data_IF_280370678612
#
_entry.id   IF_280370678612
#
_cell.length_a   1.000
_cell.length_b   1.000
_cell.length_c   1.000
_cell.angle_alpha   90.00
_cell.angle_beta   90.00
_cell.angle_gamma   90.00
#
_symmetry.space_group_name_H-M   'P 1'
#
loop_
_entity.id
_entity.type
_entity.pdbx_description
1 polymer ?
#
# COMPACT_ATOMS: atom_id res chain seq x y z
N UNK A 1 -4.66 -12.20 16.66
CA UNK A 1 -3.87 -11.88 16.99
C UNK A 1 -2.28 -11.27 15.97
N UNK A 2 -2.01 -9.69 16.09
CA UNK A 2 -0.97 -9.65 15.01
C UNK A 2 -1.27 -8.89 13.91
N UNK A 3 -3.15 -8.89 13.40
CA UNK A 3 -3.74 -8.75 12.58
C UNK A 3 -4.18 -7.08 13.18
N UNK A 4 -2.58 -6.37 12.57
CA UNK A 4 -3.30 -4.25 13.26
C UNK A 4 -4.55 -3.90 12.05
N UNK A 5 -3.66 -4.20 10.64
CA UNK A 5 -5.06 -3.66 9.91
C UNK A 5 -6.44 -4.10 9.90
N UNK A 6 -6.57 -5.20 10.80
CA UNK A 6 -7.82 -5.77 10.72
C UNK A 6 -9.05 -4.65 11.85
N UNK A 7 -7.93 -3.73 12.40
CA UNK A 7 -8.43 -2.62 13.62
C UNK A 7 -9.51 -1.64 12.99
N UNK A 8 -9.11 -2.03 11.25
CA UNK A 8 -10.40 -0.64 10.62
C UNK A 8 -11.46 -1.61 10.94
N UNK A 9 -12.04 -2.54 10.71
CA UNK A 9 -12.86 -3.27 11.00
C UNK A 9 -13.24 -3.31 12.60
N UNK A 10 -12.56 -3.69 12.96
CA UNK A 10 -13.12 -4.55 14.65
C UNK A 10 -13.15 -3.16 15.57
N UNK A 11 -12.03 -1.92 15.43
CA UNK A 11 -11.65 -0.84 16.50
C UNK A 11 -11.68 0.55 15.53
N UNK A 12 -12.58 0.67 14.88
CA UNK A 12 -12.51 2.00 13.72
C UNK A 12 -12.17 3.65 14.31
N UNK A 13 -12.62 3.16 16.07
CA UNK A 13 -12.35 4.26 16.77
C UNK A 13 -11.00 4.58 17.23
N UNK A 14 -10.55 3.78 17.58
CA UNK A 14 -8.90 4.08 17.66
C UNK A 14 -7.81 4.37 16.56
N UNK A 15 -8.44 3.85 15.28
CA UNK A 15 -7.73 4.03 13.95
C UNK A 15 -7.84 5.50 13.78
N UNK A 16 -9.57 6.35 13.73
CA UNK A 16 -9.85 7.57 13.86
C UNK A 16 -9.13 8.24 14.37
N UNK A 17 -8.94 8.15 15.97
CA UNK A 17 -8.13 8.74 16.98
C UNK A 17 -6.51 9.09 16.49
N UNK A 18 -5.99 8.14 15.75
CA UNK A 18 -4.72 7.79 15.62
C UNK A 18 -4.63 8.71 14.24
N UNK A 19 -5.21 8.66 13.58
CA UNK A 19 -5.22 9.96 12.34
C UNK A 19 -5.70 10.84 12.76
N UNK A 20 -6.11 11.44 13.78
CA UNK A 20 -6.36 12.65 13.89
C UNK A 20 -4.99 13.16 14.68
N UNK A 21 -4.61 12.27 15.45
CA UNK A 21 -3.08 13.13 16.47
C UNK A 21 -2.30 13.51 15.24
N UNK A 22 -2.24 12.19 14.30
CA UNK A 22 -1.43 13.00 13.21
C UNK A 22 -1.62 13.86 12.36
N UNK A 23 -3.18 14.13 12.26
CA UNK A 23 -3.69 16.08 11.78
C UNK A 23 -3.01 16.94 12.76
N UNK A 24 -3.34 16.64 13.86
CA UNK A 24 -3.13 17.88 14.87
C UNK A 24 -1.47 17.99 15.41
N UNK A 25 -0.33 17.29 14.87
CA UNK A 25 0.88 17.49 15.28
C UNK A 25 1.30 18.06 13.87
N UNK A 26 0.31 18.09 12.57
CA UNK A 26 0.66 18.71 11.63
C UNK A 26 1.00 18.37 10.19
N UNK A 27 -0.03 17.05 10.19
CA UNK A 27 0.48 16.18 9.23
C UNK A 27 -0.29 16.65 7.78
N UNK A 28 -0.22 16.99 7.10
CA UNK A 28 -0.68 17.67 5.17
C UNK A 28 -1.34 16.31 4.68
N UNK A 29 -0.54 14.89 4.91
CA UNK A 29 -0.66 13.75 4.55
C UNK A 29 -1.25 12.64 5.39
N UNK A 30 -2.39 12.03 5.48
CA UNK A 30 -2.35 10.28 6.54
C UNK A 30 -2.35 9.42 5.51
N UNK A 31 -1.75 8.07 6.25
CA UNK A 31 -1.85 6.83 5.68
C UNK A 31 -2.68 6.16 6.21
N UNK A 32 -3.73 5.31 4.74
CA UNK A 32 -4.42 4.16 5.16
C UNK A 32 -3.83 3.45 6.83
N UNK A 33 -4.81 2.83 7.84
CA UNK A 33 -4.05 1.59 7.91
C UNK A 33 -4.14 0.28 7.47
N UNK A 34 -3.74 -0.19 6.03
CA UNK A 34 -3.84 -1.28 5.21
C UNK A 34 -2.01 -1.94 4.39
N UNK A 35 -1.16 -1.52 5.44
CA UNK A 35 -0.15 -1.64 4.80
C UNK A 35 0.11 -4.00 4.48
N UNK A 36 -0.57 -4.66 4.90
CA UNK A 36 -0.62 -6.24 5.10
C UNK A 36 -2.25 -5.83 4.20
N UNK A 37 -3.10 -5.13 4.03
CA UNK A 37 -4.16 -5.36 3.81
C UNK A 37 -4.27 -5.49 2.43
N UNK A 38 -3.91 -7.24 1.75
CA UNK A 38 -3.69 -7.51 0.18
C UNK A 38 -3.40 -9.32 0.92
N UNK A 39 -4.75 -10.03 -0.41
CA UNK A 39 -4.88 -11.12 -0.12
C UNK A 39 -3.57 -12.35 -0.10
N UNK A 40 -2.22 -12.20 -0.09
CA UNK A 40 -1.39 -12.79 -0.27
C UNK A 40 -0.75 -12.42 1.22
N UNK A 41 -1.09 -11.52 2.08
CA UNK A 41 -0.59 -11.49 3.49
C UNK A 41 -1.74 -11.69 4.36
N UNK A 42 -2.96 -11.82 4.02
CA UNK A 42 -4.23 -12.14 4.53
C UNK A 42 -4.51 -13.82 4.56
N UNK A 43 -3.79 -14.42 3.82
CA UNK A 43 -3.90 -15.22 3.76
C UNK A 43 -3.51 -15.91 5.03
N UNK A 44 -2.10 -15.39 5.94
CA UNK A 44 -1.97 -16.18 6.71
C UNK A 44 -2.86 -16.04 8.04
N UNK A 45 -3.75 -15.36 7.89
CA UNK A 45 -4.68 -15.52 9.31
C UNK A 45 -6.43 -15.62 8.04
N UNK A 46 -6.30 -16.52 7.32
CA UNK A 46 -7.34 -16.81 6.97
C UNK A 46 -8.64 -16.02 6.62
N UNK A 47 -8.24 -14.95 6.18
CA UNK A 47 -8.89 -13.43 6.11
C UNK A 47 -8.93 -12.66 4.36
N UNK A 48 -8.61 -13.85 3.99
CA UNK A 48 -8.26 -13.15 1.96
C UNK A 48 -9.90 -12.12 1.60
N UNK A 49 -10.87 -13.18 1.78
CA UNK A 49 -12.02 -12.39 1.83
C UNK A 49 -12.64 -11.12 2.05
N UNK A 50 -11.95 -10.50 3.15
CA UNK A 50 -11.90 -8.98 3.71
C UNK A 50 -11.10 -8.03 3.19
N UNK A 51 -10.32 -8.61 1.92
CA UNK A 51 -9.18 -7.38 2.11
C UNK A 51 -10.11 -6.60 1.15
N UNK A 52 -10.95 -6.49 0.27
CA UNK A 52 -11.39 -5.30 -0.23
C UNK A 52 -12.46 -4.19 0.56
N UNK A 53 -13.07 -5.01 1.65
CA UNK A 53 -13.18 -4.61 3.23
C UNK A 53 -12.54 -3.46 3.62
N UNK A 54 -11.44 -4.48 4.14
CA UNK A 54 -10.43 -3.63 5.00
C UNK A 54 -9.79 -2.35 4.61
N UNK A 55 -9.73 -2.48 3.14
CA UNK A 55 -8.79 -1.21 2.13
C UNK A 55 -10.00 -0.21 2.13
N UNK A 56 -11.69 -0.73 1.78
CA UNK A 56 -12.38 0.11 1.31
C UNK A 56 -12.87 1.04 2.73
N UNK A 57 -13.02 0.46 3.90
CA UNK A 57 -13.34 0.93 5.42
C UNK A 57 -12.19 1.78 5.79
N UNK A 58 -10.98 1.29 5.78
CA UNK A 58 -9.90 2.13 5.83
C UNK A 58 -9.53 3.52 5.09
N UNK A 59 -9.64 3.42 4.37
CA UNK A 59 -9.70 4.93 3.33
C UNK A 59 -10.89 5.64 3.41
N UNK A 60 -12.19 5.18 3.61
CA UNK A 60 -13.40 6.04 4.48
C UNK A 60 -12.85 6.73 6.24
N UNK A 61 -12.20 5.75 6.70
CA UNK A 61 -12.68 5.97 7.66
C UNK A 61 -10.78 7.18 7.79
N UNK A 62 -9.96 6.94 7.40
CA UNK A 62 -9.26 8.41 6.75
C UNK A 62 -9.75 9.64 5.98
N UNK A 63 -10.53 9.09 5.13
CA UNK A 63 -11.51 10.62 4.76
C UNK A 63 -12.36 11.15 6.03
N UNK A 64 -12.89 10.52 6.60
CA UNK A 64 -13.62 11.26 7.99
C UNK A 64 -12.68 12.02 8.82
N UNK A 65 -11.69 11.50 9.07
CA UNK A 65 -10.62 12.09 10.22
C UNK A 65 -10.19 13.55 9.22
N UNK A 66 -9.99 13.24 7.96
CA UNK A 66 -9.36 14.70 7.40
C UNK A 66 -10.16 15.67 6.93
N UNK A 67 -11.73 15.20 6.87
CA UNK A 67 -13.09 16.18 6.90
C UNK A 67 -13.07 16.71 8.17
N UNK A 68 -13.15 16.05 9.27
CA UNK A 68 -14.00 16.48 10.79
C UNK A 68 -12.52 17.55 11.18
N UNK A 69 -11.38 17.03 10.82
CA UNK A 69 -10.39 18.20 11.19
C UNK A 69 -10.14 19.06 10.51
N UNK A 70 -10.05 19.27 9.20
CA UNK A 70 -10.44 20.14 8.08
C UNK A 70 -11.31 21.11 8.41
N UNK A 71 -12.57 21.06 9.08
CA UNK A 71 -14.01 21.95 9.27
C UNK A 71 -13.70 22.30 10.42
N UNK A 72 -13.09 21.58 11.59
CA UNK A 72 -12.76 22.24 12.87
C UNK A 72 -11.77 23.26 12.68
N UNK A 73 -10.78 22.90 12.32
CA UNK A 73 -9.36 23.80 12.30
C UNK A 73 -9.50 25.00 11.29
N UNK A 74 -10.27 24.54 10.01
CA UNK A 74 -9.97 25.68 8.88
C UNK A 74 -9.24 25.21 7.74
N UNK A 75 -8.55 24.21 7.86
CA UNK A 75 -7.42 23.78 7.18
C UNK A 75 -7.98 22.92 5.97
N UNK A 76 -7.21 23.26 5.19
CA UNK A 76 -7.69 23.08 3.37
C UNK A 76 -6.18 22.33 3.33
N UNK A 77 -6.34 21.23 2.06
CA UNK A 77 -5.00 20.68 1.21
C UNK A 77 -4.66 19.32 2.18
N UNK A 78 -5.80 18.71 2.93
CA UNK A 78 -5.52 17.47 3.39
C UNK A 78 -5.71 16.24 2.61
N UNK A 79 -4.98 15.50 2.84
CA UNK A 79 -5.12 14.32 1.84
C UNK A 79 -4.88 12.90 2.44
N UNK A 80 -5.51 12.15 1.63
CA UNK A 80 -5.35 10.26 2.25
C UNK A 80 -4.45 9.58 1.13
N UNK A 81 -3.46 9.45 1.74
CA UNK A 81 -2.60 8.04 0.38
C UNK A 81 -2.94 6.58 0.80
N UNK A 82 -3.52 6.06 0.54
CA UNK A 82 -3.91 4.63 0.54
C UNK A 82 -2.49 3.45 0.22
N UNK A 83 -2.39 3.26 1.07
CA UNK A 83 -1.13 2.60 1.32
C UNK A 83 -1.15 0.82 0.57
N UNK A 84 -0.20 0.34 0.12
CA UNK A 84 0.20 -0.65 -0.72
C UNK A 84 1.64 -0.78 -0.03
N UNK A 85 1.69 -1.96 1.27
CA UNK A 85 3.05 -2.62 1.81
C UNK A 85 3.51 -3.18 0.33
N UNK A 86 4.75 -3.81 0.57
CA UNK A 86 5.21 -5.47 0.11
C UNK A 86 4.09 -6.15 0.99
N UNK A 87 4.36 -7.13 -0.09
CA UNK A 87 3.85 -8.70 0.93
C UNK A 87 4.40 -9.43 1.10
N UNK A 88 4.62 -10.38 2.15
CA UNK A 88 4.96 -11.28 2.91
C UNK A 88 5.80 -12.39 2.61
N UNK A 89 5.65 -12.09 0.89
CA UNK A 89 6.24 -13.11 0.16
C UNK A 89 6.88 -12.14 -1.28
N UNK A 90 8.01 -12.73 -1.91
CA UNK A 90 8.66 -11.97 -3.01
C UNK A 90 8.86 -12.97 -4.28
N UNK A 91 8.71 -12.33 -5.98
CA UNK A 91 8.44 -12.62 -6.19
C UNK A 91 10.05 -13.12 -7.00
N UNK A 92 10.96 -12.53 -6.67
CA UNK A 92 12.28 -12.40 -6.91
C UNK A 92 13.25 -13.26 -6.53
N UNK A 93 13.04 -13.73 -4.93
CA UNK A 93 13.61 -14.38 -4.22
C UNK A 93 13.21 -15.92 -3.92
N UNK A 94 14.34 -16.73 -3.84
CA UNK A 94 13.62 -18.07 -3.50
C UNK A 94 13.27 -17.97 -2.62
N UNK A 95 12.33 -19.40 -1.92
CA UNK A 95 12.25 -19.71 -0.59
C UNK A 95 12.45 -20.84 -0.24
N UNK A 96 13.85 -21.13 -1.34
CA UNK A 96 14.69 -22.54 -0.76
C UNK A 96 15.60 -22.79 -1.39
N UNK A 97 16.71 -22.73 -0.25
CA UNK A 97 18.14 -22.26 -0.87
C UNK A 97 18.67 -23.73 -1.67
N UNK A 98 17.63 -24.77 -1.60
CA UNK A 98 18.18 -26.29 -2.96
C UNK A 98 17.73 -25.65 -4.00
N UNK A 99 16.58 -24.93 -4.23
CA UNK A 99 16.11 -24.48 -5.62
C UNK A 99 15.95 -22.86 -5.58
N UNK A 100 16.90 -22.69 -6.82
CA UNK A 100 16.61 -21.09 -6.83
C UNK A 100 15.82 -20.43 -7.55
N UNK A 101 15.00 -21.36 -8.48
CA UNK A 101 13.68 -21.36 -9.19
C UNK A 101 12.66 -21.16 -8.02
N UNK A 102 12.40 -21.66 -7.24
CA UNK A 102 11.74 -21.43 -6.41
C UNK A 102 10.91 -20.20 -6.04
N UNK A 103 9.75 -20.12 -6.26
CA UNK A 103 8.99 -18.93 -5.63
C UNK A 103 7.67 -18.94 -4.92
N UNK A 104 7.25 -18.00 -3.75
CA UNK A 104 5.87 -18.70 -3.11
C UNK A 104 5.05 -17.69 -3.92
N UNK A 105 5.02 -16.93 -4.73
CA UNK A 105 4.12 -16.07 -5.48
C UNK A 105 4.57 -15.90 -6.60
N UNK A 106 3.71 -15.63 -7.50
CA UNK A 106 3.90 -15.23 -9.34
C UNK A 106 4.04 -13.64 -9.34
N UNK A 107 4.24 -13.23 -10.27
CA UNK A 107 4.08 -11.86 -10.40
C UNK A 107 2.39 -11.86 -11.00
N UNK A 108 1.53 -13.06 -11.58
CA UNK A 108 0.27 -12.71 -11.42
C UNK A 108 -0.77 -12.72 -10.19
N UNK A 109 -0.21 -13.31 -9.48
CA UNK A 109 -0.81 -13.22 -8.04
C UNK A 109 -0.66 -12.04 -7.39
N UNK A 110 0.12 -11.49 -7.72
CA UNK A 110 0.59 -10.21 -6.90
C UNK A 110 -0.24 -9.22 -7.49
N UNK A 111 -0.53 -9.17 -8.90
CA UNK A 111 -1.36 -8.32 -9.72
C UNK A 111 -2.54 -8.31 -9.11
N UNK A 112 -3.07 -9.63 -9.13
CA UNK A 112 -4.66 -9.78 -8.71
C UNK A 112 -4.49 -9.55 -7.19
N UNK A 113 -3.95 -9.85 -6.27
CA UNK A 113 -3.28 -9.39 -4.97
C UNK A 113 -3.38 -7.79 -4.37
N UNK A 114 -2.99 -6.74 -5.73
CA UNK A 114 -2.28 -5.43 -5.56
C UNK A 114 -3.80 -4.80 -6.24
N UNK A 115 -4.56 -5.59 -6.98
CA UNK A 115 -5.59 -4.49 -7.81
C UNK A 115 -6.71 -4.56 -6.61
N UNK A 116 -6.96 -5.82 -6.23
CA UNK A 116 -8.28 -6.18 -5.06
C UNK A 116 -8.11 -4.84 -4.25
N UNK A 117 -6.61 -4.46 -3.58
CA UNK A 117 -6.51 -3.27 -2.56
C UNK A 117 -6.50 -2.34 -3.47
N UNK A 118 -6.31 -2.00 -4.73
CA UNK A 118 -6.37 -0.75 -5.08
C UNK A 118 -7.57 -0.30 -5.73
N UNK A 119 -8.47 -1.60 -6.00
CA UNK A 119 -10.01 -1.07 -5.64
C UNK A 119 -10.57 -0.77 -4.34
N UNK A 120 -10.31 -1.11 -3.35
CA UNK A 120 -10.81 -0.66 -2.18
C UNK A 120 -10.64 0.37 -1.68
N UNK A 121 -9.63 0.83 -2.00
CA UNK A 121 -8.81 2.39 -2.02
C UNK A 121 -9.26 3.51 -2.54
N UNK A 122 -9.48 3.37 -3.89
CA UNK A 122 -9.65 3.91 -4.66
C UNK A 122 -11.32 4.67 -4.80
N UNK A 123 -12.14 2.91 -4.40
CA UNK A 123 -13.79 3.14 -3.84
C UNK A 123 -13.71 4.13 -2.52
N UNK A 124 -12.90 3.58 -1.67
CA UNK A 124 -13.37 4.13 -0.39
C UNK A 124 -12.49 5.70 -0.11
N UNK A 125 -12.42 6.40 -1.47
CA UNK A 125 -12.04 7.69 -1.65
C UNK A 125 -10.74 8.22 -1.22
N UNK A 126 -9.88 7.47 -1.11
CA UNK A 126 -7.96 8.20 -1.27
C UNK A 126 -7.65 8.94 -2.27
N UNK A 127 -6.91 9.74 -2.00
CA UNK A 127 -6.50 10.86 -2.83
C UNK A 127 -5.32 10.27 -3.44
N UNK A 128 -4.46 9.65 -2.75
CA UNK A 128 -3.15 9.44 -3.20
C UNK A 128 -2.85 8.09 -3.34
N UNK A 129 -1.77 7.02 -4.16
CA UNK A 129 -1.88 5.55 -3.99
C UNK A 129 -0.53 5.59 -3.23
N UNK A 130 0.10 5.14 -2.31
CA UNK A 130 1.42 4.70 -2.01
C UNK A 130 1.78 3.29 -1.70
N UNK A 131 2.82 3.41 -2.40
CA UNK A 131 3.47 1.63 -2.68
C UNK A 131 4.51 1.99 -1.91
N UNK A 132 4.95 1.70 -0.54
CA UNK A 132 5.84 2.18 0.22
C UNK A 132 6.49 0.73 0.60
N UNK A 133 7.46 0.69 1.58
CA UNK A 133 8.41 0.18 1.99
C UNK A 133 9.15 -0.83 0.65
N UNK A 134 9.31 -0.95 -0.19
CA UNK A 134 9.59 -1.87 -1.07
C UNK A 134 11.23 -1.99 -1.30
N UNK A 135 11.50 -3.09 -1.28
CA UNK A 135 12.30 -4.07 -1.18
C UNK A 135 12.51 -4.68 -2.37
N UNK A 136 11.63 -5.32 -2.79
CA UNK A 136 11.50 -6.29 -3.77
C UNK A 136 11.23 -5.36 -5.26
N UNK A 137 11.82 -5.09 -6.19
CA UNK A 137 10.97 -3.94 -7.41
C UNK A 137 10.20 -5.06 -8.10
N UNK A 138 10.39 -6.22 -8.26
CA UNK A 138 9.06 -7.03 -8.83
C UNK A 138 8.14 -6.90 -8.72
N UNK A 139 8.04 -6.89 -6.68
CA UNK A 139 6.77 -6.61 -6.43
C UNK A 139 6.01 -5.34 -6.55
N UNK A 140 6.86 -4.28 -6.41
CA UNK A 140 6.74 -2.62 -7.07
C UNK A 140 6.05 -2.71 -8.48
N UNK A 141 7.02 -3.69 -9.51
CA UNK A 141 6.46 -3.77 -10.82
C UNK A 141 4.29 -3.98 -11.00
N UNK A 142 4.71 -4.90 -9.94
CA UNK A 142 3.45 -5.72 -10.29
C UNK A 142 2.19 -4.87 -9.47
N UNK A 143 2.18 -4.01 -8.44
CA UNK A 143 1.80 -2.86 -7.70
C UNK A 143 1.50 -1.50 -8.54
N UNK A 144 2.30 -0.95 -9.62
CA UNK A 144 1.94 -0.40 -10.20
C UNK A 144 1.07 -0.67 -11.77
N UNK A 145 1.70 -2.16 -12.08
CA UNK A 145 0.62 -3.24 -13.54
C UNK A 145 -0.67 -2.75 -12.37
N UNK A 146 -0.35 -3.65 -11.43
CA UNK A 146 -2.16 -3.06 -10.84
C UNK A 146 -2.84 -2.44 -11.09
N UNK A 147 -2.31 -0.82 -10.69
CA UNK A 147 -2.74 0.20 -10.39
C UNK A 147 -2.97 0.63 -11.50
N UNK A 148 -2.14 0.71 -12.74
CA UNK A 148 -2.50 0.95 -13.94
C UNK A 148 -3.86 0.24 -14.37
N UNK A 149 -3.72 -1.12 -14.20
CA UNK A 149 -5.18 -1.66 -14.90
C UNK A 149 -6.16 -1.19 -14.36
N UNK A 150 -6.03 -0.87 -12.98
CA UNK A 150 -7.59 -0.66 -12.34
C UNK A 150 -7.41 1.24 -12.61
N UNK A 151 -6.67 2.02 -13.07
CA UNK A 151 -6.87 3.34 -13.23
C UNK A 151 -7.75 3.01 -14.62
N UNK A 152 -7.39 2.36 -15.58
CA UNK A 152 -8.08 2.18 -17.21
C UNK A 152 -9.13 1.75 -17.26
N UNK A 153 -9.89 0.66 -15.62
CA UNK A 153 -11.58 0.53 -15.40
C UNK A 153 -12.10 0.93 -15.20
N UNK A 154 -11.53 2.08 -14.31
CA UNK A 154 -12.27 3.52 -13.57
C UNK A 154 -12.32 4.53 -14.56
N UNK A 155 -11.69 4.43 -15.37
CA UNK A 155 -11.19 5.96 -16.22
C UNK A 155 -10.77 6.69 -15.15
N UNK A 156 -10.22 7.10 -13.91
CA UNK A 156 -9.91 7.63 -13.03
C UNK A 156 -8.14 7.43 -12.64
N UNK A 157 -7.55 8.60 -12.79
CA UNK A 157 -6.17 8.55 -12.35
C UNK A 157 -5.80 9.27 -10.71
N UNK A 158 -5.55 8.94 -9.96
CA UNK A 158 -4.57 9.21 -8.75
C UNK A 158 -3.12 9.22 -8.85
N UNK A 159 -2.27 10.59 -7.93
CA UNK A 159 -0.91 10.73 -8.01
C UNK A 159 -0.62 9.15 -7.18
N UNK A 160 0.45 8.76 -7.69
CA UNK A 160 1.31 7.78 -7.18
C UNK A 160 2.54 7.88 -6.81
N UNK A 161 2.95 7.23 -5.69
CA UNK A 161 4.09 7.35 -4.54
C UNK A 161 4.64 5.91 -4.34
N UNK A 162 5.99 6.11 -4.72
CA UNK A 162 6.78 4.90 -4.25
C UNK A 162 8.17 5.43 -3.75
N UNK A 163 8.11 4.37 -2.35
CA UNK A 163 8.75 4.48 -0.86
C UNK A 163 9.68 3.22 -1.61
N UNK A 164 11.28 3.15 -1.33
CA UNK A 164 12.34 1.85 -1.81
C UNK A 164 12.82 2.04 -0.67
N UNK A 165 13.11 1.43 -0.13
CA UNK A 165 13.87 0.47 1.90
C UNK A 165 15.17 -0.09 1.11
N UNK A 166 15.99 1.00 1.41
CA UNK A 166 17.57 0.46 1.71
C UNK A 166 17.78 -0.38 2.69
N UNK A 167 18.34 -1.38 2.50
CA UNK A 167 18.56 -2.10 4.18
C UNK A 167 19.68 -2.29 5.26
N UNK A 168 20.66 -1.50 4.40
CA UNK A 168 22.06 -1.74 5.01
C UNK A 168 22.95 -0.39 4.59
N UNK A 169 24.30 -0.32 4.79
CA UNK A 169 24.91 0.49 4.39
C UNK A 169 25.69 0.56 3.34
N UNK A 170 25.90 -0.63 2.55
CA UNK A 170 25.37 -1.14 0.97
C UNK A 170 25.21 -0.04 0.33
N UNK A 171 23.87 0.41 0.54
CA UNK A 171 22.60 1.30 -0.23
C UNK A 171 22.38 0.76 -1.29
N UNK A 172 21.94 -0.24 -1.05
CA UNK A 172 21.19 -1.16 -1.77
C UNK A 172 19.46 -1.48 -1.02
N UNK A 173 18.70 -1.62 -1.95
CA UNK A 173 17.65 -2.63 -1.43
C UNK A 173 17.90 -4.00 -1.04
N UNK A 174 17.15 -4.99 -0.38
CA UNK A 174 17.52 -6.61 -0.21
C UNK A 174 17.76 -6.98 -1.41
N UNK A 175 17.13 -6.72 -2.06
CA UNK A 175 17.28 -7.72 -3.51
C UNK A 175 18.27 -7.24 -4.05
N UNK A 176 19.56 -6.57 -3.77
CA UNK A 176 20.83 -6.12 -3.98
C UNK A 176 20.61 -4.96 -5.04
N UNK A 177 19.78 -3.88 -5.01
CA UNK A 177 20.03 -2.87 -6.42
C UNK A 177 20.23 -1.88 -5.70
N UNK A 178 20.76 -1.08 -6.42
CA UNK A 178 21.12 0.23 -5.82
C UNK A 178 19.92 1.18 -6.18
N UNK A 179 19.83 2.48 -5.68
CA UNK A 179 19.11 3.43 -5.83
C UNK A 179 18.67 3.98 -7.00
N UNK A 180 19.80 3.77 -8.02
CA UNK A 180 19.16 4.31 -9.47
C UNK A 180 18.64 3.40 -10.09
N UNK A 181 19.12 1.78 -10.14
CA UNK A 181 18.92 1.09 -10.66
C UNK A 181 17.29 0.71 -10.44
N UNK A 182 17.02 0.68 -8.51
CA UNK A 182 15.74 0.73 -8.31
C UNK A 182 14.77 1.94 -9.45
N UNK A 183 15.65 3.45 -8.92
CA UNK A 183 14.56 4.39 -9.65
C UNK A 183 14.30 4.03 -11.59
N UNK A 184 15.29 3.68 -11.97
CA UNK A 184 14.81 3.20 -13.76
C UNK A 184 14.52 1.89 -13.74
N UNK A 185 14.07 1.13 -12.61
CA UNK A 185 13.23 0.41 -13.18
C UNK A 185 11.75 0.21 -12.85
N UNK A 186 11.46 1.60 -12.13
CA UNK A 186 9.91 2.11 -11.67
C UNK A 186 9.62 3.22 -12.79
N UNK A 187 10.32 3.92 -13.65
CA UNK A 187 10.42 5.44 -14.08
C UNK A 187 9.52 5.06 -15.28
N UNK A 188 9.49 4.22 -15.68
CA UNK A 188 8.17 3.69 -16.86
C UNK A 188 7.10 3.82 -16.91
N UNK A 189 6.65 3.90 -15.30
CA UNK A 189 5.16 4.40 -14.93
C UNK A 189 5.04 5.78 -14.40
N UNK A 190 4.50 6.46 -15.05
CA UNK A 190 3.98 7.84 -14.36
C UNK A 190 3.79 8.41 -12.97
N UNK A 191 4.79 8.53 -12.62
CA UNK A 191 4.78 9.10 -11.11
C UNK A 191 4.84 10.40 -10.56
N UNK A 192 4.19 11.05 -10.12
CA UNK A 192 3.69 12.32 -9.60
C UNK A 192 4.39 12.61 -8.40
#
# INVERSE_FOLDING_TARGET
KGNNDLLVLTQPGIIKAIHLEYLEAGADIITTNTFNSNRVSMADYGMESHVYEMNFQAAILAKSAVNEFGEKKKVENLFVAGTLGPTNRTASMSSDVNDPGARLVTFDDLVLAYSEQVHGLIDGGADILLIETIFDVLNCKAALYAIDTVFEEKGKRLPVMVSGTITDASGRTLTGQTLEAFLISVSHFPLF
#
